data_IF_985063584921
#
_entry.id   IF_985063584921
#
_cell.length_a   1.000
_cell.length_b   1.000
_cell.length_c   1.000
_cell.angle_alpha   90.00
_cell.angle_beta   90.00
_cell.angle_gamma   90.00
#
_symmetry.space_group_name_H-M   'P 1'
#
loop_
_entity.id
_entity.type
_entity.pdbx_description
1 polymer ?
#
# COMPACT_ATOMS: atom_id res chain seq x y z
N UNK A 1 -9.09 12.48 -16.41
CA UNK A 1 -8.76 12.67 -14.51
C UNK A 1 -7.84 11.12 -14.79
N UNK A 2 -6.31 11.46 -14.17
CA UNK A 2 -5.92 10.27 -14.06
C UNK A 2 -6.53 9.55 -12.83
N UNK A 3 -7.01 8.12 -12.45
CA UNK A 3 -7.27 7.76 -11.42
C UNK A 3 -6.16 6.60 -11.27
N UNK A 4 -5.53 7.14 -9.88
CA UNK A 4 -4.19 6.56 -9.48
C UNK A 4 -4.50 5.12 -9.00
N UNK A 5 -3.35 4.26 -9.92
CA UNK A 5 -2.94 3.00 -8.87
C UNK A 5 -2.96 2.62 -7.38
N UNK A 6 -4.56 1.60 -7.15
CA UNK A 6 -4.78 1.55 -5.67
C UNK A 6 -3.50 0.59 -5.05
N UNK A 7 -2.55 0.40 -4.30
CA UNK A 7 -1.34 -0.42 -3.73
C UNK A 7 -1.82 -0.83 -2.85
N UNK A 8 -2.15 -1.78 -2.17
CA UNK A 8 -2.64 -2.33 -0.96
C UNK A 8 -1.34 -2.94 -0.30
N UNK A 9 -1.04 -2.63 1.03
CA UNK A 9 0.14 -3.41 2.02
C UNK A 9 -0.88 -4.42 3.09
N UNK A 10 -0.06 -5.34 3.51
CA UNK A 10 -0.58 -6.31 4.37
C UNK A 10 -0.33 -6.26 5.79
N UNK A 11 -1.15 -5.36 6.28
CA UNK A 11 -0.92 -4.87 7.43
C UNK A 11 -0.16 -6.40 8.79
N UNK A 12 0.60 -6.26 9.40
CA UNK A 12 1.37 -7.21 10.57
C UNK A 12 2.31 -7.63 10.13
N UNK A 13 2.71 -9.13 9.73
CA UNK A 13 4.23 -9.89 9.90
C UNK A 13 4.38 -9.24 8.29
N UNK A 14 3.88 -9.20 6.99
CA UNK A 14 4.40 -8.94 6.33
C UNK A 14 4.64 -7.57 5.94
N UNK A 15 4.35 -6.67 6.41
CA UNK A 15 4.00 -4.93 6.50
C UNK A 15 5.50 -4.54 5.50
N UNK A 16 6.00 -4.67 6.76
CA UNK A 16 7.67 -4.33 7.21
C UNK A 16 8.45 -4.71 5.49
N UNK A 17 8.37 -5.93 5.48
CA UNK A 17 8.89 -6.75 4.59
C UNK A 17 8.16 -6.17 2.81
N UNK A 18 7.14 -6.02 2.58
CA UNK A 18 7.06 -4.85 1.47
C UNK A 18 6.95 -4.00 1.33
N UNK A 19 7.26 -3.55 2.63
CA UNK A 19 7.92 -2.19 2.43
C UNK A 19 9.09 -2.11 1.54
N UNK A 20 9.88 -2.64 2.43
CA UNK A 20 11.46 -3.15 2.32
C UNK A 20 11.29 -3.40 0.37
N UNK A 21 10.80 -4.23 0.57
CA UNK A 21 10.53 -4.59 -1.33
C UNK A 21 10.36 -3.26 -2.29
N UNK A 22 9.42 -2.45 -1.69
CA UNK A 22 9.07 -1.31 -2.48
C UNK A 22 10.23 -0.12 -2.62
N UNK A 23 10.56 -0.23 -1.51
CA UNK A 23 11.82 0.55 -1.73
C UNK A 23 12.95 -0.09 -2.35
N UNK A 24 13.66 -0.63 -2.27
CA UNK A 24 14.49 -1.61 -3.53
C UNK A 24 13.99 -1.15 -4.80
N UNK A 25 12.90 -1.07 -5.33
CA UNK A 25 12.37 -0.52 -6.28
C UNK A 25 11.99 0.51 -6.49
N UNK A 26 12.71 1.62 -5.44
CA UNK A 26 12.82 3.25 -6.14
C UNK A 26 11.56 3.76 -5.05
N UNK A 27 10.53 3.30 -4.59
CA UNK A 27 9.31 4.01 -3.97
C UNK A 27 9.56 3.81 -2.71
N UNK A 28 9.42 5.23 -2.12
CA UNK A 28 9.93 5.73 -0.82
C UNK A 28 8.01 5.75 -0.16
N UNK A 29 7.76 4.67 0.82
CA UNK A 29 6.45 4.43 1.72
C UNK A 29 6.23 4.82 2.87
N UNK A 30 5.84 6.01 3.53
CA UNK A 30 5.95 5.99 4.68
C UNK A 30 4.84 5.95 5.90
N UNK A 31 5.02 5.00 6.62
CA UNK A 31 4.02 4.77 7.39
C UNK A 31 3.73 5.82 8.83
N UNK A 32 2.50 6.86 8.44
CA UNK A 32 3.03 7.94 9.73
C UNK A 32 1.49 6.67 11.27
N UNK A 33 2.61 6.82 12.08
CA UNK A 33 1.72 6.40 13.34
C UNK A 33 0.88 4.92 13.35
N UNK A 34 -0.70 5.09 13.17
CA UNK A 34 -1.72 4.47 13.48
C UNK A 34 -2.59 4.35 12.07
N UNK A 35 -2.02 5.23 10.85
CA UNK A 35 -2.77 5.61 9.73
C UNK A 35 -2.64 4.41 8.45
N UNK A 36 -4.19 4.02 8.51
CA UNK A 36 -4.30 3.17 7.23
C UNK A 36 -3.97 3.63 6.29
N UNK A 37 -3.04 4.97 5.55
CA UNK A 37 -3.25 5.32 4.07
C UNK A 37 -1.39 6.05 4.15
N UNK A 38 -0.95 5.25 3.64
CA UNK A 38 1.06 5.47 3.77
C UNK A 38 1.11 6.33 2.47
N UNK A 39 1.90 7.36 2.98
CA UNK A 39 2.41 8.44 1.92
C UNK A 39 3.48 7.41 0.90
N UNK A 40 3.43 7.70 -0.19
CA UNK A 40 4.32 7.15 -1.48
C UNK A 40 5.18 8.54 -2.11
N UNK A 41 6.08 8.36 -2.41
CA UNK A 41 6.85 9.32 -3.51
C UNK A 41 6.86 9.53 -4.91
N UNK A 42 5.22 8.95 -5.49
CA UNK A 42 5.04 8.98 -6.80
C UNK A 42 3.44 9.37 -6.78
N UNK A 43 3.15 10.17 -7.66
CA UNK A 43 1.87 10.73 -7.41
C UNK A 43 0.80 10.01 -8.55
N UNK A 44 1.20 8.97 -8.64
CA UNK A 44 0.27 7.82 -9.35
C UNK A 44 -0.18 6.91 -8.89
N UNK A 45 0.14 6.84 -7.80
CA UNK A 45 0.01 5.85 -7.23
C UNK A 45 -1.02 5.71 -5.61
N UNK A 46 -1.86 5.19 -4.63
CA UNK A 46 -2.70 5.11 -3.62
C UNK A 46 -1.73 4.36 -2.68
N UNK A 47 -1.76 4.41 -1.68
CA UNK A 47 -1.30 2.99 -0.98
C UNK A 47 -2.57 3.08 0.52
N UNK A 48 -3.07 2.01 0.53
CA UNK A 48 -3.73 1.57 1.82
C UNK A 48 -3.50 0.20 2.53
N UNK A 49 -3.03 0.39 3.80
CA UNK A 49 -2.73 -0.70 4.23
C UNK A 49 -4.06 -1.81 4.71
N UNK A 50 -4.19 -3.15 4.82
CA UNK A 50 -5.67 -3.56 4.89
C UNK A 50 -4.46 -4.75 5.69
N UNK A 51 -6.04 -6.02 5.94
CA UNK A 51 -5.21 -7.11 6.88
C UNK A 51 -5.46 -7.94 5.58
N UNK A 52 -4.31 -9.06 5.31
CA UNK A 52 -3.95 -9.71 4.31
C UNK A 52 -4.97 -10.58 3.85
N UNK A 53 -6.06 -11.05 4.95
CA UNK A 53 -6.87 -11.87 4.18
C UNK A 53 -8.34 -11.37 3.27
N UNK A 54 -8.13 -9.81 4.06
CA UNK A 54 -9.11 -8.93 3.13
C UNK A 54 -8.79 -8.56 1.36
N UNK A 55 -7.35 -8.88 1.41
CA UNK A 55 -6.69 -8.05 0.18
C UNK A 55 -7.38 -8.24 -0.93
N UNK A 56 -7.95 -10.01 -0.98
CA UNK A 56 -8.13 -10.95 -2.65
C UNK A 56 -9.66 -10.02 -3.01
N UNK A 57 -10.50 -9.53 -1.87
CA UNK A 57 -11.42 -8.84 -1.93
C UNK A 57 -11.67 -7.82 -2.94
N UNK A 58 -10.54 -6.95 -1.97
CA UNK A 58 -10.33 -5.43 -2.34
C UNK A 58 -9.92 -5.07 -3.72
N UNK A 59 -9.30 -6.20 -4.53
CA UNK A 59 -8.78 -6.80 -5.66
C UNK A 59 -10.27 -6.93 -6.73
N UNK A 60 -10.55 -7.66 -6.26
CA UNK A 60 -12.02 -8.40 -6.80
C UNK A 60 -12.90 -7.10 -6.99
N UNK A 61 -13.13 -6.24 -6.02
CA UNK A 61 -14.16 -5.57 -5.65
C UNK A 61 -13.56 -3.90 -6.51
N UNK A 62 -11.95 -4.10 -7.23
CA UNK A 62 -11.35 -2.69 -7.43
C UNK A 62 -11.13 -1.38 -6.13
N UNK A 63 -11.37 -1.88 -5.27
CA UNK A 63 -11.46 -0.85 -4.35
C UNK A 63 -10.46 -0.37 -3.76
#
# INVERSE_FOLDING_TARGET
MKNPLKLGIPKGSLQNATIALFQRSGWDINVNGRSYFPEINDDTIECAICRAQEMSNYVENGT
#
